data_IF_315420564978
#
_entry.id   IF_315420564978
#
_cell.length_a   1.000
_cell.length_b   1.000
_cell.length_c   1.000
_cell.angle_alpha   90.00
_cell.angle_beta   90.00
_cell.angle_gamma   90.00
#
_symmetry.space_group_name_H-M   'P 1'
#
loop_
_entity.id
_entity.type
_entity.pdbx_description
1 polymer ?
#
# COMPACT_ATOMS: atom_id res chain seq x y z
N UNK A 1 2.76 3.00 -10.93
CA UNK A 1 2.12 3.03 -9.78
C UNK A 1 3.79 2.62 -9.41
N UNK A 2 4.17 2.96 -7.96
CA UNK A 2 5.16 2.60 -6.91
C UNK A 2 5.09 0.93 -6.61
N UNK A 3 6.57 0.18 -6.59
CA UNK A 3 6.22 -0.97 -6.22
C UNK A 3 6.05 -0.82 -5.05
N UNK A 4 5.43 -2.57 -4.28
CA UNK A 4 4.88 -2.42 -3.09
C UNK A 4 5.98 -2.25 -1.80
N UNK A 5 7.07 -2.94 -2.21
CA UNK A 5 8.42 -2.91 -1.62
C UNK A 5 9.08 -1.40 -1.22
N UNK A 6 8.84 -0.89 -2.00
CA UNK A 6 9.43 0.78 -2.00
C UNK A 6 8.27 1.09 -0.85
N UNK A 7 6.99 1.28 -1.51
CA UNK A 7 5.64 1.90 -0.37
C UNK A 7 6.28 1.54 1.28
N UNK A 8 6.62 0.31 1.31
CA UNK A 8 6.61 -0.35 2.66
C UNK A 8 7.86 0.14 3.74
N UNK A 9 8.95 0.85 2.71
CA UNK A 9 10.01 1.41 3.44
C UNK A 9 10.20 3.05 3.37
N UNK A 10 8.73 3.50 2.84
CA UNK A 10 8.13 5.21 2.43
C UNK A 10 8.85 6.07 1.47
N UNK A 11 9.46 5.24 0.66
CA UNK A 11 9.77 5.91 -0.38
C UNK A 11 9.00 6.23 -1.82
N UNK A 12 8.51 7.26 -1.74
CA UNK A 12 7.39 7.93 -2.43
C UNK A 12 8.28 8.25 -4.10
N UNK A 13 7.29 7.59 -5.21
CA UNK A 13 8.02 7.77 -6.30
C UNK A 13 6.76 8.05 -7.81
N UNK A 14 6.74 8.86 -8.33
CA UNK A 14 5.71 9.36 -9.59
C UNK A 14 6.24 8.81 -10.68
N UNK A 15 6.08 8.86 -11.46
CA UNK A 15 6.14 8.75 -13.12
C UNK A 15 5.80 9.39 -13.87
N UNK A 16 6.09 10.27 -14.42
CA UNK A 16 6.33 11.86 -15.73
C UNK A 16 6.45 11.33 -16.82
N UNK A 17 5.83 11.34 -17.81
CA UNK A 17 5.60 11.28 -19.55
C UNK A 17 5.75 12.45 -19.95
N UNK A 18 5.94 12.71 -21.29
CA UNK A 18 6.40 14.15 -21.80
C UNK A 18 4.97 13.77 -22.79
N UNK A 19 4.39 15.05 -22.72
CA UNK A 19 2.62 15.45 -23.56
C UNK A 19 1.62 14.31 -22.02
N UNK A 20 2.09 14.07 -20.92
CA UNK A 20 1.04 14.14 -20.30
C UNK A 20 0.69 14.91 -19.23
N UNK A 21 -0.56 15.48 -18.68
CA UNK A 21 -0.74 16.07 -17.84
C UNK A 21 -1.29 15.61 -16.08
N UNK A 22 -1.26 14.14 -16.08
CA UNK A 22 -1.27 13.11 -15.16
C UNK A 22 -0.20 12.13 -14.90
N UNK A 23 0.11 12.21 -13.37
CA UNK A 23 1.44 11.75 -13.08
C UNK A 23 0.50 10.13 -13.00
N UNK A 24 1.71 8.82 -13.41
CA UNK A 24 1.71 7.65 -13.52
C UNK A 24 0.79 6.90 -14.70
N UNK A 25 0.72 8.17 -15.33
CA UNK A 25 -0.03 7.75 -16.80
C UNK A 25 0.76 7.78 -18.13
N UNK A 26 0.70 6.69 -18.70
CA UNK A 26 1.58 6.64 -20.21
C UNK A 26 0.47 6.80 -21.18
N UNK A 27 -0.23 7.63 -22.43
CA UNK A 27 -0.81 7.38 -22.87
C UNK A 27 -0.54 6.65 -24.24
N UNK A 28 -1.94 6.08 -24.76
CA UNK A 28 -1.48 5.24 -26.04
C UNK A 28 -0.86 5.72 -26.78
N UNK A 29 -0.03 4.98 -27.79
CA UNK A 29 0.78 5.03 -28.97
C UNK A 29 1.77 5.78 -27.90
N UNK A 30 2.42 6.48 -26.95
CA UNK A 30 3.30 6.60 -26.40
C UNK A 30 4.97 6.41 -26.56
N UNK A 31 5.94 7.13 -27.20
CA UNK A 31 7.31 6.98 -27.64
C UNK A 31 8.22 8.03 -26.87
N UNK A 32 9.39 7.61 -26.21
CA UNK A 32 9.73 8.16 -25.60
C UNK A 32 10.23 7.86 -24.22
N UNK A 33 11.21 8.50 -23.53
CA UNK A 33 11.64 8.80 -21.85
C UNK A 33 10.57 8.83 -20.83
N UNK A 34 10.80 7.68 -19.91
CA UNK A 34 9.88 7.74 -19.00
C UNK A 34 10.82 8.67 -17.59
N UNK A 35 10.29 9.44 -16.86
CA UNK A 35 11.18 9.88 -16.04
C UNK A 35 10.17 9.76 -14.32
N UNK A 36 11.16 9.41 -13.76
CA UNK A 36 10.51 8.95 -11.96
C UNK A 36 11.10 10.18 -11.32
N UNK A 37 10.36 10.69 -10.76
CA UNK A 37 10.42 11.61 -9.29
C UNK A 37 10.71 10.39 -8.34
N UNK A 38 11.54 10.38 -7.22
CA UNK A 38 12.26 9.52 -5.86
C UNK A 38 12.12 10.36 -4.95
N UNK A 39 11.43 10.30 -4.15
CA UNK A 39 11.20 10.84 -2.65
C UNK A 39 10.96 9.68 -1.61
N UNK A 40 12.37 9.43 -0.88
CA UNK A 40 12.40 9.02 0.26
C UNK A 40 11.88 9.81 0.86
N UNK A 41 10.88 9.42 2.10
CA UNK A 41 10.62 10.60 2.97
C UNK A 41 10.61 9.92 4.46
N UNK A 42 10.89 8.43 5.23
CA UNK A 42 10.95 8.29 6.67
C UNK A 42 12.73 7.60 6.34
N UNK A 43 12.94 6.63 5.47
CA UNK A 43 14.43 6.35 5.69
C UNK A 43 15.52 6.56 4.53
N UNK A 44 16.52 6.72 4.56
CA UNK A 44 17.70 6.98 3.55
C UNK A 44 17.79 5.83 2.66
N UNK A 45 18.14 5.53 1.75
CA UNK A 45 17.98 4.48 0.25
C UNK A 45 19.08 4.43 -0.20
N UNK A 46 19.48 3.52 -0.46
CA UNK A 46 20.58 3.13 -1.69
C UNK A 46 19.89 2.74 -3.34
N UNK A 47 19.58 3.43 -4.43
CA UNK A 47 19.46 3.23 -5.42
C UNK A 47 20.37 3.05 -6.53
N UNK A 48 20.26 2.15 -7.36
CA UNK A 48 21.72 1.72 -8.66
C UNK A 48 20.80 1.95 -9.87
N UNK A 49 21.71 2.04 -10.86
CA UNK A 49 20.86 1.54 -12.30
C UNK A 49 20.58 0.00 -11.96
N UNK A 50 19.51 -0.56 -12.51
CA UNK A 50 18.35 -1.38 -12.87
C UNK A 50 17.36 -1.57 -11.32
N UNK A 51 17.74 -0.91 -10.27
CA UNK A 51 16.71 -0.68 -9.25
C UNK A 51 15.32 -0.63 -9.48
N UNK A 52 14.59 -1.57 -9.33
CA UNK A 52 12.94 -1.56 -9.98
C UNK A 52 12.51 -0.54 -8.39
N UNK A 53 12.16 0.21 -8.84
CA UNK A 53 11.39 1.43 -8.29
C UNK A 53 9.48 1.01 -8.01
N UNK A 54 9.05 1.00 -9.79
CA UNK A 54 7.89 1.30 -10.31
C UNK A 54 7.74 -0.12 -11.05
N UNK A 55 6.23 -0.27 -11.17
CA UNK A 55 5.61 -0.98 -12.04
C UNK A 55 4.57 -0.63 -13.03
N UNK A 56 5.01 -1.18 -14.26
CA UNK A 56 3.80 -0.89 -15.10
C UNK A 56 2.77 -1.51 -15.11
N UNK A 57 1.42 -1.52 -15.40
CA UNK A 57 0.15 -2.37 -16.12
C UNK A 57 -0.44 -2.19 -17.19
N UNK A 58 -0.74 -2.80 -17.94
CA UNK A 58 -1.66 -2.24 -19.76
C UNK A 58 -2.90 -2.56 -18.78
N UNK A 59 -3.29 -1.58 -19.43
CA UNK A 59 -5.24 -1.35 -19.21
C UNK A 59 -5.89 -1.32 -20.53
N UNK A 60 -6.68 -1.99 -20.98
CA UNK A 60 -7.82 -2.14 -22.01
C UNK A 60 -9.31 -2.15 -21.34
N UNK A 61 -10.08 -0.98 -21.88
CA UNK A 61 -11.54 -1.36 -21.27
C UNK A 61 -12.05 -0.56 -20.01
N UNK A 62 -12.64 -0.85 -19.64
CA UNK A 62 -13.72 -0.46 -18.10
C UNK A 62 -12.85 -1.45 -17.24
N UNK A 63 -12.32 -0.65 -16.07
CA UNK A 63 -11.18 -1.52 -15.19
C UNK A 63 -11.67 -2.05 -13.85
N UNK A 64 -12.50 -1.25 -13.17
CA UNK A 64 -13.05 -1.13 -11.91
C UNK A 64 -14.21 -1.45 -12.00
N UNK A 65 -14.82 -2.37 -11.16
CA UNK A 65 -15.99 -3.28 -10.78
C UNK A 65 -16.78 -2.42 -9.78
N UNK A 66 -18.58 -2.60 -10.85
CA UNK A 66 -19.00 -1.97 -9.68
C UNK A 66 -19.34 -2.76 -8.42
N UNK A 67 -20.07 -2.05 -7.12
CA UNK A 67 -20.68 -2.91 -6.12
C UNK A 67 -21.35 -4.22 -6.22
N UNK A 68 -22.31 -4.05 -7.24
CA UNK A 68 -23.20 -5.35 -7.73
C UNK A 68 -22.14 -6.34 -7.82
N UNK A 69 -21.04 -5.95 -9.04
CA UNK A 69 -20.02 -6.73 -9.29
C UNK A 69 -18.78 -7.43 -8.37
N UNK A 70 -18.74 -6.83 -7.43
CA UNK A 70 -18.06 -7.09 -6.36
C UNK A 70 -18.57 -7.85 -4.92
N UNK A 71 -19.81 -7.61 -5.03
CA UNK A 71 -20.97 -8.37 -3.96
C UNK A 71 -21.39 -9.78 -4.59
N UNK A 72 -21.11 -9.85 -6.26
CA UNK A 72 -21.34 -10.75 -6.69
C UNK A 72 -20.08 -11.94 -6.56
N UNK A 73 -18.85 -11.41 -6.71
CA UNK A 73 -17.65 -11.96 -6.64
C UNK A 73 -17.61 -12.45 -4.94
N UNK A 74 -17.83 -11.64 -4.36
CA UNK A 74 -17.97 -12.11 -2.53
C UNK A 74 -18.27 -13.32 -2.42
N UNK A 75 -20.10 -13.21 -3.14
CA UNK A 75 -20.33 -14.41 -2.74
C UNK A 75 -19.92 -16.17 -3.49
N UNK A 76 -19.63 -15.38 -4.84
CA UNK A 76 -18.71 -16.72 -5.39
C UNK A 76 -17.54 -17.11 -4.82
N UNK A 77 -16.67 -16.14 -4.52
CA UNK A 77 -15.55 -16.39 -4.18
C UNK A 77 -14.49 -16.51 -2.82
N UNK A 78 -15.28 -15.52 -2.07
CA UNK A 78 -15.33 -15.10 -0.54
C UNK A 78 -13.96 -14.41 -0.92
N UNK A 79 -14.26 -13.23 -1.41
CA UNK A 79 -13.37 -12.17 -1.36
C UNK A 79 -12.48 -11.43 0.12
N UNK A 80 -13.39 -11.83 1.45
CA UNK A 80 -13.17 -11.63 2.77
C UNK A 80 -13.48 -12.73 3.47
N UNK A 81 -12.52 -12.94 4.12
CA UNK A 81 -12.52 -14.30 4.86
C UNK A 81 -12.98 -14.08 6.61
N UNK A 82 -12.46 -12.99 7.23
CA UNK A 82 -13.37 -12.52 8.40
C UNK A 82 -13.96 -11.71 8.29
N UNK A 83 -15.05 -11.04 8.91
CA UNK A 83 -15.88 -10.17 9.51
C UNK A 83 -16.76 -10.06 8.20
N UNK A 84 -17.46 -9.23 7.94
CA UNK A 84 -18.95 -8.70 7.15
C UNK A 84 -17.83 -7.53 6.11
N UNK A 85 -17.89 -8.52 4.74
CA UNK A 85 -17.61 -7.62 3.27
C UNK A 85 -18.82 -5.94 3.44
N UNK A 86 -18.01 -5.23 3.92
CA UNK A 86 -18.81 -3.84 3.71
C UNK A 86 -18.55 -3.14 2.30
N UNK A 87 -19.48 -3.50 1.25
CA UNK A 87 -19.30 -3.03 -0.20
C UNK A 87 -20.16 -1.76 -0.52
N UNK A 88 -19.45 -0.76 -0.74
CA UNK A 88 -20.07 0.84 -0.96
C UNK A 88 -19.09 1.49 -1.94
N UNK A 89 -18.88 1.82 -2.75
CA UNK A 89 -18.16 2.53 -3.70
C UNK A 89 -16.86 1.72 -3.61
N UNK A 90 -16.49 0.12 -3.38
CA UNK A 90 -15.58 -0.43 -3.39
C UNK A 90 -15.70 -1.42 -2.08
N UNK A 91 -14.22 -2.31 -1.50
CA UNK A 91 -14.66 -2.53 -0.17
C UNK A 91 -13.64 -1.83 0.97
N UNK A 92 -14.70 -1.84 1.82
CA UNK A 92 -14.00 -0.88 2.93
C UNK A 92 -13.36 -1.89 3.78
N UNK A 93 -12.09 -1.40 4.01
CA UNK A 93 -11.10 -2.21 5.02
C UNK A 93 -10.89 -0.98 6.15
N UNK A 94 -10.84 -1.79 7.14
CA UNK A 94 -10.36 -1.23 8.83
C UNK A 94 -9.08 -1.69 9.47
N UNK A 95 -8.90 -0.47 10.16
CA UNK A 95 -7.43 -0.95 11.41
C UNK A 95 -8.00 -2.40 11.87
N UNK A 96 -6.87 -3.35 12.10
CA UNK A 96 -7.47 -4.13 13.55
C UNK A 96 -6.26 -3.51 14.53
N UNK A 97 -7.32 -3.39 15.52
CA UNK A 97 -6.60 -3.00 17.05
C UNK A 97 -6.59 -3.76 18.13
N UNK A 98 -7.06 -5.42 17.32
CA UNK A 98 -6.98 -6.00 18.64
C UNK A 98 -5.14 -7.02 18.47
N UNK A 99 -5.09 -7.09 17.87
CA UNK A 99 -3.40 -7.40 17.67
C UNK A 99 -3.39 -8.45 16.88
N UNK A 100 -2.28 -9.06 16.71
CA UNK A 100 -2.11 -10.42 15.54
C UNK A 100 -1.10 -11.18 16.69
N UNK A 101 -1.53 -11.76 17.09
CA UNK A 101 -0.73 -13.40 17.71
C UNK A 101 -0.66 -13.08 19.45
N UNK A 102 0.32 -13.55 19.94
CA UNK A 102 -0.01 -13.69 21.47
C UNK A 102 1.20 -12.47 22.21
N UNK A 103 1.69 -11.77 20.58
CA UNK A 103 2.16 -10.29 20.85
C UNK A 103 1.32 -9.02 21.42
N UNK A 104 -0.27 -9.18 20.93
CA UNK A 104 -0.95 -8.11 20.88
C UNK A 104 -0.28 -6.62 19.59
N UNK A 105 0.74 -7.16 19.13
CA UNK A 105 1.49 -6.10 18.20
C UNK A 105 0.30 -5.84 17.11
N UNK A 106 -0.33 -4.51 16.75
CA UNK A 106 -1.36 -4.11 16.07
C UNK A 106 -0.51 -3.16 14.55
N UNK A 107 1.21 -3.31 15.35
CA UNK A 107 1.74 -2.62 13.30
C UNK A 107 2.72 -2.47 14.21
N UNK A 108 3.68 -1.58 13.37
CA UNK A 108 4.90 -1.22 13.55
C UNK A 108 5.21 0.38 13.27
N UNK A 109 5.85 0.95 14.18
CA UNK A 109 6.30 2.50 13.89
C UNK A 109 7.86 2.16 13.16
N UNK A 110 8.01 3.51 12.03
CA UNK A 110 9.59 3.25 11.56
C UNK A 110 10.39 4.40 12.33
N UNK A 111 11.62 3.72 13.12
CA UNK A 111 12.70 4.48 13.33
C UNK A 111 13.15 5.52 12.98
N UNK A 112 13.14 6.76 13.74
CA UNK A 112 14.22 7.96 13.00
C UNK A 112 15.78 7.73 13.44
N UNK A 113 16.10 8.07 12.20
CA UNK A 113 17.60 7.58 12.03
C UNK A 113 18.04 5.98 12.19
N UNK A 114 17.38 5.42 11.93
CA UNK A 114 17.35 3.80 11.99
C UNK A 114 18.28 3.41 10.68
N UNK A 115 18.96 3.93 10.03
CA UNK A 115 20.14 3.59 9.01
C UNK A 115 19.67 3.58 7.33
N UNK A 116 20.53 3.21 6.92
CA UNK A 116 20.53 3.25 5.06
C UNK A 116 20.07 1.79 4.71
N UNK A 117 19.11 1.73 3.73
CA UNK A 117 18.32 0.61 3.34
C UNK A 117 18.76 0.36 1.73
N UNK A 118 19.40 -0.48 1.51
CA UNK A 118 19.98 -0.81 0.36
C UNK A 118 18.76 -1.49 -0.47
N UNK A 119 18.11 -1.10 -1.01
CA UNK A 119 16.50 -1.37 -2.27
C UNK A 119 17.05 -2.50 -2.91
N UNK A 120 17.99 -3.07 -3.03
CA UNK A 120 18.33 -4.18 -3.93
C UNK A 120 18.87 -5.00 -3.08
N UNK A 121 18.67 -5.28 -1.40
CA UNK A 121 18.91 -6.03 -0.96
C UNK A 121 17.41 -6.90 -0.07
N UNK A 122 16.59 -7.23 -0.83
CA UNK A 122 15.62 -7.74 0.16
C UNK A 122 15.60 -8.33 1.35
N UNK A 123 14.70 -8.97 2.23
CA UNK A 123 15.08 -9.61 3.78
C UNK A 123 16.36 -9.59 4.22
N UNK A 124 16.89 -8.78 4.06
CA UNK A 124 18.88 -8.55 4.93
C UNK A 124 18.42 -7.85 5.90
N UNK A 125 17.71 -6.96 6.07
CA UNK A 125 17.70 -6.18 7.66
C UNK A 125 16.41 -6.58 8.43
N UNK A 126 17.25 -6.67 9.67
CA UNK A 126 16.25 -7.07 11.24
C UNK A 126 15.12 -6.24 11.43
N UNK A 127 13.84 -6.61 11.55
CA UNK A 127 13.01 -5.35 11.77
C UNK A 127 12.88 -4.66 12.86
N UNK A 128 13.44 -5.05 13.99
CA UNK A 128 13.93 -4.45 15.06
C UNK A 128 15.44 -3.24 14.77
N UNK A 129 16.02 -3.56 13.94
CA UNK A 129 16.30 -1.99 13.51
C UNK A 129 15.97 -0.81 13.29
N UNK A 130 14.93 -0.86 12.21
CA UNK A 130 14.22 -0.11 11.53
C UNK A 130 12.47 0.17 12.29
N UNK A 131 12.31 -0.98 12.99
CA UNK A 131 10.82 -0.16 13.43
C UNK A 131 11.08 -0.96 14.97
N UNK A 132 10.09 0.19 15.71
CA UNK A 132 9.59 -0.31 17.13
C UNK A 132 7.87 -0.83 16.87
N UNK A 133 8.05 -1.94 17.73
CA UNK A 133 6.42 -2.79 17.85
C UNK A 133 5.24 -1.35 17.92
N UNK A 134 4.10 -1.23 17.98
CA UNK A 134 2.88 -1.27 18.01
C UNK A 134 2.13 -1.81 18.76
N UNK A 135 1.38 -1.21 19.98
CA UNK A 135 0.35 -1.92 20.86
C UNK A 135 -0.91 -1.11 21.12
N UNK A 136 -1.77 -1.51 21.26
CA UNK A 136 -2.97 -0.96 21.71
C UNK A 136 -2.87 -0.80 23.11
N UNK A 137 -3.35 0.40 23.61
CA UNK A 137 -3.97 0.67 25.05
C UNK A 137 -4.91 -0.27 25.49
N UNK A 138 -5.37 -0.19 26.87
CA UNK A 138 -6.44 -0.61 27.42
C UNK A 138 -7.85 -0.55 26.90
N UNK A 139 -7.85 0.96 26.14
CA UNK A 139 -9.49 1.02 25.21
C UNK A 139 -9.50 0.82 24.03
N UNK A 140 -8.40 -0.31 23.42
CA UNK A 140 -8.22 -0.27 21.71
C UNK A 140 -8.28 0.50 21.06
N UNK A 141 -7.17 1.68 21.85
CA UNK A 141 -6.91 2.48 20.83
C UNK A 141 -5.20 2.86 20.51
N UNK A 142 -4.84 3.74 19.47
CA UNK A 142 -3.60 3.78 19.64
C UNK A 142 -3.31 4.82 18.60
N UNK A 143 -2.06 5.63 19.29
CA UNK A 143 -1.81 7.31 19.38
C UNK A 143 -1.00 7.31 18.26
N UNK A 144 -1.41 8.05 16.68
CA UNK A 144 -0.36 8.28 15.93
C UNK A 144 0.09 10.00 16.07
N UNK A 145 1.66 9.83 15.72
CA UNK A 145 2.34 11.03 15.79
C UNK A 145 2.45 11.66 14.76
N UNK A 146 2.31 12.93 14.60
CA UNK A 146 2.56 13.77 13.30
C UNK A 146 3.58 13.58 12.59
N UNK A 147 4.20 13.37 11.50
CA UNK A 147 5.55 13.44 11.06
C UNK A 147 5.94 12.18 10.83
N UNK A 148 5.21 10.84 11.53
CA UNK A 148 5.55 9.56 11.67
C UNK A 148 5.44 8.56 10.93
N UNK A 149 5.98 7.32 10.31
CA UNK A 149 5.19 6.69 9.40
C UNK A 149 5.22 5.39 10.07
N UNK A 150 3.89 4.19 9.84
CA UNK A 150 3.36 3.49 10.55
C UNK A 150 2.63 2.35 9.39
N UNK A 151 2.96 1.16 10.14
CA UNK A 151 2.75 0.07 9.35
C UNK A 151 1.59 -0.84 10.24
N UNK A 152 0.15 -0.52 9.68
CA UNK A 152 -0.45 -1.19 10.42
C UNK A 152 -1.50 -2.62 9.70
N UNK A 153 -1.69 -3.49 11.00
CA UNK A 153 -2.45 -4.52 9.66
C UNK A 153 -4.54 -4.56 9.36
N UNK A 154 -5.07 -4.56 8.53
CA UNK A 154 -6.06 -5.17 8.62
C UNK A 154 -6.67 -5.78 9.43
N UNK A 155 -7.73 -5.39 9.48
CA UNK A 155 -8.99 -6.54 10.38
C UNK A 155 -9.34 -7.57 9.92
N UNK A 156 -9.97 -7.25 8.19
CA UNK A 156 -10.31 -8.40 7.28
C UNK A 156 -9.25 -8.26 6.53
N UNK A 157 -9.69 -10.10 6.32
CA UNK A 157 -8.16 -10.86 5.86
C UNK A 157 -9.23 -10.97 4.50
N UNK A 158 -8.23 -10.86 3.09
CA UNK A 158 -8.74 -10.48 1.98
C UNK A 158 -8.23 -11.75 0.86
N UNK A 159 -9.17 -12.18 -0.04
CA UNK A 159 -8.38 -12.92 -1.32
C UNK A 159 -8.58 -11.66 -2.36
N UNK A 160 -7.77 -11.77 -3.29
CA UNK A 160 -7.81 -11.20 -4.49
C UNK A 160 -8.36 -12.21 -5.32
N UNK A 161 -9.18 -13.09 -6.35
CA UNK A 161 -8.93 -13.80 -7.26
C UNK A 161 -7.80 -13.30 -8.19
N UNK A 162 -7.11 -14.63 -9.01
CA UNK A 162 -5.75 -13.99 -10.15
C UNK A 162 -6.71 -13.80 -11.32
N UNK A 163 -7.66 -13.69 -11.13
CA UNK A 163 -8.71 -13.33 -12.52
C UNK A 163 -8.64 -11.58 -12.30
N UNK A 164 -7.96 -11.03 -10.76
CA UNK A 164 -8.84 -9.55 -10.58
C UNK A 164 -7.24 -9.05 -9.96
N UNK A 165 -7.23 -7.59 -10.07
CA UNK A 165 -6.26 -6.80 -8.97
C UNK A 165 -7.17 -6.31 -8.09
N UNK A 166 -6.57 -6.03 -6.93
CA UNK A 166 -7.10 -4.58 -6.02
C UNK A 166 -6.29 -3.17 -6.15
N UNK A 167 -7.07 -2.04 -6.19
CA UNK A 167 -6.04 -1.23 -5.66
C UNK A 167 -6.74 -0.37 -4.27
N UNK A 168 -5.68 0.13 -3.02
CA UNK A 168 -6.33 0.66 -2.44
C UNK A 168 -6.16 2.54 -2.62
N UNK A 169 -7.63 2.70 -2.25
CA UNK A 169 -8.01 4.37 -2.46
C UNK A 169 -8.50 4.80 -1.46
N UNK A 170 -8.11 5.81 -1.22
CA UNK A 170 -8.50 6.82 0.12
C UNK A 170 -9.89 6.22 0.46
N UNK A 171 -10.47 6.17 1.74
CA UNK A 171 -11.99 6.05 2.11
C UNK A 171 -12.32 7.38 2.32
N UNK A 172 -13.69 7.62 1.52
CA UNK A 172 -14.26 9.38 1.65
C UNK A 172 -13.50 10.54 1.74
N UNK A 173 -13.11 11.29 0.48
CA UNK A 173 -12.11 12.60 0.99
C UNK A 173 -12.45 13.17 1.43
N UNK A 174 -14.12 13.21 1.64
CA UNK A 174 -14.83 14.38 1.95
C UNK A 174 -14.87 14.91 3.79
N UNK A 175 -15.02 13.24 4.27
CA UNK A 175 -14.87 12.70 5.80
C UNK A 175 -13.59 13.26 6.24
N UNK A 176 -12.69 13.55 5.86
CA UNK A 176 -10.94 13.57 6.18
C UNK A 176 -10.25 13.05 5.60
N UNK A 177 -9.04 13.69 4.92
CA UNK A 177 -8.29 13.14 4.50
C UNK A 177 -7.04 12.60 4.90
N UNK A 178 -6.78 11.36 5.79
CA UNK A 178 -6.08 10.00 5.85
C UNK A 178 -5.29 9.83 4.77
N UNK A 179 -4.00 10.38 4.37
CA UNK A 179 -3.37 9.49 3.13
C UNK A 179 -2.55 8.35 3.61
N UNK A 180 -3.51 7.31 2.80
CA UNK A 180 -2.98 5.98 2.58
C UNK A 180 -1.98 5.78 1.86
N UNK A 181 -0.55 5.59 1.94
CA UNK A 181 0.74 5.21 0.89
C UNK A 181 -0.35 4.55 -0.47
N UNK A 182 -0.11 4.64 -1.82
CA UNK A 182 -1.07 4.24 -3.38
C UNK A 182 -0.40 2.97 -3.22
N UNK A 183 0.92 2.85 -2.30
CA UNK A 183 1.86 1.44 -2.68
C UNK A 183 1.40 0.25 -2.36
N UNK A 184 0.27 -0.06 -1.90
CA UNK A 184 -0.08 -1.70 -1.18
C UNK A 184 -0.81 -2.40 -2.24
N UNK A 185 -0.20 -2.99 -3.32
CA UNK A 185 -0.76 -3.72 -3.91
C UNK A 185 -0.26 -5.46 -3.63
N UNK A 186 -1.43 -5.90 -3.21
CA UNK A 186 -0.93 -7.27 -2.59
C UNK A 186 -1.01 -8.21 -4.18
N UNK A 187 0.11 -8.48 -4.42
CA UNK A 187 0.22 -10.10 -5.37
C UNK A 187 0.58 -11.10 -4.67
N UNK A 188 -0.45 -11.76 -4.44
CA UNK A 188 0.43 -13.04 -4.09
C UNK A 188 1.30 -13.77 -5.42
N UNK A 189 2.81 -13.92 -4.68
CA UNK A 189 3.43 -14.84 -5.24
C UNK A 189 2.83 -16.05 -5.40
#
# INVERSE_FOLDING_TARGET
NPKSSTGRVDVFTRLICDGSHEFDKVPGGYKGHLWLEISPRTFPVIVRQGTRLNQMRFRRGRITSSDNELKRLHSEEGIVYNGKADISEGLAISVNLNGNGEDEIVGYKAKRHAGLIDLDKPNKYSVSKFWDPVFTNDENRIILDPGEFYILASHESIAIPPSHAAEMVPFNPSIGEFRVHYCLLYTSD
#
